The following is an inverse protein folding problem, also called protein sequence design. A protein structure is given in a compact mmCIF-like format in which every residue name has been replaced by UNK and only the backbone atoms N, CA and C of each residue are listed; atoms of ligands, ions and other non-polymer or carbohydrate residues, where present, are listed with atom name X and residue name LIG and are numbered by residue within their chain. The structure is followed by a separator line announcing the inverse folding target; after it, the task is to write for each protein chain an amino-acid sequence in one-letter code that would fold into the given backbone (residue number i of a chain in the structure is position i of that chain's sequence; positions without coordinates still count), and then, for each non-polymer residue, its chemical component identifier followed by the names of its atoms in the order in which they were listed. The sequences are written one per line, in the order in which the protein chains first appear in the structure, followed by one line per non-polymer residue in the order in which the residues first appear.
data_IF_620865990575
#
_entry.id   IF_620865990575
#
_cell.length_a   1.000
_cell.length_b   1.000
_cell.length_c   1.000
_cell.angle_alpha   90.00
_cell.angle_beta   90.00
_cell.angle_gamma   90.00
#
_symmetry.space_group_name_H-M   'P 1'
#
loop_
_entity.id
_entity.type
_entity.pdbx_description
1 polymer ?
#
# COMPACT_ATOMS: atom_id res chain seq x y z
N UNK A 1 13.21 17.91 -6.33
CA UNK A 1 12.62 16.87 -6.48
C UNK A 1 12.87 15.80 -7.78
N UNK A 2 13.67 16.83 -8.67
CA UNK A 2 14.41 16.04 -10.19
C UNK A 2 15.36 14.71 -9.30
N UNK A 3 16.58 15.22 -8.58
CA UNK A 3 17.49 14.59 -7.49
C UNK A 3 17.16 12.80 -6.94
N UNK A 4 16.19 13.20 -6.40
CA UNK A 4 15.35 12.06 -5.60
C UNK A 4 15.07 10.61 -6.80
N UNK A 5 14.88 11.17 -8.03
CA UNK A 5 13.99 10.21 -9.13
C UNK A 5 15.43 9.78 -9.43
N UNK A 6 16.80 10.21 -9.44
CA UNK A 6 17.67 8.84 -10.09
C UNK A 6 18.35 8.43 -8.98
N UNK A 7 18.07 8.51 -7.49
CA UNK A 7 18.68 7.93 -6.67
C UNK A 7 17.88 6.19 -6.23
N UNK A 8 16.33 6.16 -6.62
CA UNK A 8 15.65 4.92 -6.07
C UNK A 8 15.51 4.73 -7.49
N UNK A 9 15.76 4.92 -8.75
CA UNK A 9 14.65 4.05 -10.12
C UNK A 9 15.14 2.60 -10.16
N UNK A 10 14.87 1.66 -9.69
CA UNK A 10 14.80 -0.01 -10.57
C UNK A 10 13.85 0.21 -11.75
N UNK A 11 13.71 0.88 -12.40
CA UNK A 11 13.25 1.02 -14.01
C UNK A 11 12.48 2.10 -14.16
N UNK A 12 11.72 1.63 -14.97
CA UNK A 12 10.71 2.71 -15.67
C UNK A 12 9.24 2.47 -14.61
N UNK A 13 8.84 3.76 -14.28
CA UNK A 13 7.82 4.01 -12.67
C UNK A 13 6.81 4.45 -14.35
N UNK A 14 5.25 3.51 -13.88
CA UNK A 14 4.36 3.68 -14.93
C UNK A 14 3.39 4.87 -14.19
N UNK A 15 2.96 6.04 -14.62
CA UNK A 15 2.29 7.10 -13.80
C UNK A 15 1.29 7.33 -14.62
N UNK A 16 0.52 6.55 -15.87
CA UNK A 16 -0.59 6.53 -16.59
C UNK A 16 -1.34 6.73 -15.76
N UNK A 17 -1.80 5.93 -15.08
CA UNK A 17 -3.05 5.76 -14.14
C UNK A 17 -3.45 7.33 -13.28
N UNK A 18 -1.81 7.48 -12.25
CA UNK A 18 -2.53 9.03 -11.85
C UNK A 18 -2.52 10.24 -13.03
N UNK A 19 -1.98 9.72 -14.66
CA UNK A 19 -2.72 10.93 -15.45
C UNK A 19 -3.80 10.76 -15.53
N UNK A 20 -4.41 9.53 -15.95
CA UNK A 20 -5.63 9.51 -16.44
C UNK A 20 -6.48 9.60 -15.07
N UNK A 21 -6.08 10.23 -13.84
CA UNK A 21 -6.88 10.11 -12.49
C UNK A 21 -7.28 11.84 -13.28
N UNK A 22 -6.17 12.22 -12.64
CA UNK A 22 -5.93 14.26 -12.69
C UNK A 22 -6.83 14.40 -13.69
N UNK A 23 -6.87 13.38 -15.30
CA UNK A 23 -7.85 14.30 -16.29
C UNK A 23 -8.54 14.01 -16.24
N UNK A 24 -9.19 13.06 -15.53
CA UNK A 24 -10.81 12.79 -15.44
C UNK A 24 -11.65 13.73 -14.13
N UNK A 25 -10.61 14.09 -13.38
CA UNK A 25 -11.09 14.97 -12.71
C UNK A 25 -11.40 16.63 -12.90
N UNK A 26 -10.82 16.80 -14.71
CA UNK A 26 -10.79 17.97 -14.93
C UNK A 26 -9.29 18.38 -14.86
N UNK A 27 -8.02 18.01 -14.52
CA UNK A 27 -6.74 18.47 -14.36
C UNK A 27 -6.36 18.53 -15.83
N UNK A 28 -5.81 19.82 -16.55
CA UNK A 28 -4.73 19.35 -17.92
C UNK A 28 -2.94 19.24 -17.42
N UNK A 29 -2.86 17.64 -18.31
CA UNK A 29 -1.79 17.16 -17.74
C UNK A 29 -0.95 16.62 -18.85
N UNK A 30 0.38 17.20 -19.07
CA UNK A 30 1.44 17.12 -20.21
C UNK A 30 2.66 16.45 -19.41
N UNK A 31 3.11 16.30 -20.17
CA UNK A 31 4.49 15.78 -19.77
C UNK A 31 5.75 16.51 -21.04
N UNK A 32 6.42 17.80 -20.39
CA UNK A 32 7.67 18.32 -20.99
C UNK A 32 8.67 17.85 -20.18
N UNK A 33 9.70 17.57 -20.97
CA UNK A 33 11.09 17.51 -20.89
C UNK A 33 11.28 16.55 -20.14
N UNK A 34 10.73 15.38 -19.88
CA UNK A 34 10.65 14.60 -19.10
C UNK A 34 9.98 14.62 -17.22
N UNK A 35 9.58 16.14 -17.36
CA UNK A 35 8.87 16.46 -16.17
C UNK A 35 7.13 16.79 -16.49
N UNK A 36 6.84 16.12 -15.36
CA UNK A 36 4.77 16.64 -15.04
C UNK A 36 4.57 17.80 -14.82
N UNK A 37 3.88 18.29 -15.53
CA UNK A 37 3.32 19.26 -15.63
C UNK A 37 1.74 19.31 -15.63
N UNK A 38 1.16 19.55 -14.15
CA UNK A 38 -0.38 19.46 -13.95
C UNK A 38 -0.64 20.66 -14.06
N UNK A 39 -2.24 21.45 -14.20
CA UNK A 39 -2.44 22.62 -13.97
C UNK A 39 -3.96 21.92 -13.90
N UNK A 40 -4.62 23.21 -13.11
CA UNK A 40 -6.14 22.65 -12.99
C UNK A 40 -6.73 24.11 -11.92
N UNK A 41 -7.82 24.57 -12.78
CA UNK A 41 -8.56 25.92 -12.59
C UNK A 41 -9.81 25.66 -11.92
N UNK A 42 -10.42 24.22 -12.66
CA UNK A 42 -11.08 23.63 -12.22
C UNK A 42 -11.48 22.19 -12.05
N UNK A 43 -11.36 21.47 -11.22
CA UNK A 43 -11.60 20.22 -10.85
C UNK A 43 -13.39 19.67 -10.19
N UNK A 44 -13.35 18.78 -10.99
CA UNK A 44 -14.96 18.29 -10.84
C UNK A 44 -14.86 16.41 -10.31
N UNK A 45 -15.93 16.44 -10.10
CA UNK A 45 -16.43 14.83 -9.66
C UNK A 45 -16.41 14.01 -11.03
N UNK A 46 -15.76 13.04 -11.19
CA UNK A 46 -16.05 12.26 -12.05
C UNK A 46 -16.00 10.49 -11.63
N UNK A 47 -16.13 9.50 -13.00
CA UNK A 47 -16.33 8.15 -12.62
C UNK A 47 -14.61 7.78 -13.28
N UNK A 48 -14.10 7.06 -12.31
CA UNK A 48 -12.37 6.98 -12.88
C UNK A 48 -12.35 5.14 -12.84
N UNK A 49 -12.05 4.27 -14.10
CA UNK A 49 -11.84 3.07 -13.67
C UNK A 49 -10.07 3.25 -14.21
N UNK A 50 -9.57 2.65 -12.86
CA UNK A 50 -8.11 2.16 -12.99
C UNK A 50 -7.93 0.73 -14.07
N UNK A 51 -7.25 0.74 -14.74
CA UNK A 51 -6.94 -0.26 -15.50
C UNK A 51 -5.97 -1.19 -15.23
N UNK A 52 -5.77 -0.75 -14.01
CA UNK A 52 -4.94 -2.17 -12.90
C UNK A 52 -4.66 -1.33 -11.88
N UNK A 53 -4.79 -1.98 -10.65
CA UNK A 53 -4.75 -1.85 -9.36
C UNK A 53 -3.39 -0.95 -9.04
N UNK A 54 -3.72 0.37 -8.76
CA UNK A 54 -2.41 0.99 -7.86
C UNK A 54 -2.59 1.59 -6.69
N UNK A 55 -1.87 1.39 -6.08
CA UNK A 55 -2.22 2.13 -4.74
C UNK A 55 -2.04 3.72 -4.75
N UNK A 56 -0.55 3.96 -5.30
CA UNK A 56 -0.35 5.65 -5.11
C UNK A 56 -1.42 6.27 -6.26
N UNK A 57 -1.88 6.09 -7.47
CA UNK A 57 -3.05 6.53 -7.75
C UNK A 57 -4.08 6.96 -7.48
N UNK A 58 -4.33 5.79 -6.81
CA UNK A 58 -5.89 5.51 -6.00
C UNK A 58 -5.53 6.59 -4.92
N UNK A 59 -4.34 6.51 -4.19
CA UNK A 59 -4.32 7.71 -3.14
C UNK A 59 -4.05 9.20 -3.89
N UNK A 60 -3.41 9.50 -5.19
CA UNK A 60 -3.36 10.42 -5.36
C UNK A 60 -4.86 11.55 -5.97
N UNK A 61 -5.37 10.33 -6.43
CA UNK A 61 -7.12 10.42 -7.21
C UNK A 61 -7.51 10.87 -5.81
N UNK A 62 -7.75 10.32 -4.90
CA UNK A 62 -8.44 10.31 -3.50
C UNK A 62 -8.00 11.78 -2.83
N UNK A 63 -7.26 11.97 -2.82
CA UNK A 63 -6.83 13.49 -2.18
C UNK A 63 -7.94 14.68 -2.97
N UNK A 64 -6.89 14.50 -4.55
CA UNK A 64 -7.65 15.42 -5.37
C UNK A 64 -9.09 15.83 -5.28
N UNK A 65 -9.53 14.21 -4.95
CA UNK A 65 -11.64 14.51 -5.52
C UNK A 65 -12.14 14.80 -4.09
N UNK A 66 -10.99 15.01 -3.09
CA UNK A 66 -11.85 15.51 -1.38
C UNK A 66 -11.96 16.80 -1.78
N UNK A 67 -11.67 17.73 -2.31
CA UNK A 67 -11.75 18.87 -2.99
C UNK A 67 -12.16 18.87 -4.28
N UNK A 68 -12.87 18.49 -5.00
CA UNK A 68 -13.15 18.91 -6.10
C UNK A 68 -14.92 18.62 -6.46
N UNK A 69 -15.78 19.58 -6.77
CA UNK A 69 -16.58 19.39 -6.52
C UNK A 69 -17.61 18.18 -7.15
N UNK A 70 -18.54 18.02 -6.71
CA UNK A 70 -19.30 16.74 -7.31
C UNK A 70 -18.89 15.66 -6.58
N UNK A 71 -19.48 14.33 -7.36
CA UNK A 71 -19.02 12.95 -6.77
C UNK A 71 -17.94 12.13 -7.61
N UNK A 72 -16.87 11.80 -6.63
CA UNK A 72 -15.87 10.71 -7.38
C UNK A 72 -16.49 9.86 -7.32
N UNK A 73 -16.03 8.63 -8.16
CA UNK A 73 -15.92 7.12 -7.96
C UNK A 73 -14.62 6.45 -8.61
N UNK A 74 -14.17 5.99 -7.55
CA UNK A 74 -12.44 4.91 -8.38
C UNK A 74 -13.25 3.56 -8.32
N UNK A 75 -13.20 2.88 -9.28
CA UNK A 75 -12.95 1.43 -9.26
C UNK A 75 -11.86 1.24 -9.76
N UNK A 76 -11.95 -0.15 -9.69
CA UNK A 76 -10.37 -0.84 -9.23
C UNK A 76 -9.72 -0.41 -8.81
N UNK A 77 -9.49 0.31 -7.41
CA UNK A 77 -9.05 0.90 -6.20
C UNK A 77 -8.05 -0.31 -5.68
N UNK A 78 -7.09 0.53 -4.87
CA UNK A 78 -6.05 -0.21 -4.29
C UNK A 78 -6.90 -0.28 -2.62
N UNK A 79 -6.76 -1.53 -2.03
CA UNK A 79 -7.38 -1.74 -1.31
C UNK A 79 -6.53 -1.71 0.62
N UNK A 80 -5.07 -1.86 0.26
CA UNK A 80 -3.98 -1.34 0.97
C UNK A 80 -4.59 -1.09 2.48
N UNK A 81 -4.32 -1.58 3.88
CA UNK A 81 -4.24 -0.75 4.97
C UNK A 81 -4.27 0.41 4.95
N UNK A 82 -2.76 1.03 4.17
CA UNK A 82 -2.61 2.55 4.16
C UNK A 82 -3.59 3.47 3.35
N UNK A 83 -3.87 2.65 2.54
CA UNK A 83 -5.30 3.19 1.02
C UNK A 83 -6.27 3.49 2.20
N UNK A 84 -6.74 2.84 3.47
CA UNK A 84 -7.82 2.72 4.24
C UNK A 84 -7.12 4.14 5.37
N UNK A 85 -6.38 4.38 5.78
CA UNK A 85 -5.49 4.84 6.90
C UNK A 85 -5.80 6.36 6.30
N UNK A 86 -5.31 6.73 4.98
CA UNK A 86 -5.15 7.74 4.10
C UNK A 86 -6.67 8.55 3.82
N UNK A 87 -7.76 7.29 3.88
CA UNK A 87 -9.41 7.95 3.81
C UNK A 87 -9.19 8.21 4.93
N UNK A 88 -9.50 7.33 5.82
CA UNK A 88 -9.61 8.02 7.27
C UNK A 88 -8.87 9.03 8.24
N UNK A 89 -7.61 9.43 7.50
CA UNK A 89 -7.28 10.72 8.16
C UNK A 89 -8.21 11.65 7.48
N UNK A 90 -8.26 11.94 5.87
CA UNK A 90 -9.06 12.31 5.48
C UNK A 90 -10.13 13.11 5.96
N UNK A 91 -11.31 12.02 5.87
CA UNK A 91 -12.15 12.11 6.76
C UNK A 91 -12.33 12.61 8.23
N UNK A 92 -11.50 12.02 8.82
CA UNK A 92 -11.05 13.38 10.41
C UNK A 92 -10.72 14.63 10.04
N UNK A 93 -10.28 14.87 9.05
CA UNK A 93 -10.02 16.45 8.34
C UNK A 93 -11.36 17.32 7.80
N UNK A 94 -12.81 15.94 7.60
CA UNK A 94 -13.96 16.62 7.12
C UNK A 94 -14.52 16.43 5.77
N UNK A 95 -13.47 15.51 4.96
CA UNK A 95 -13.91 14.68 3.92
C UNK A 95 -14.78 13.83 3.88
N UNK A 96 -15.52 13.32 3.18
CA UNK A 96 -16.58 12.55 2.53
C UNK A 96 -16.20 11.26 1.70
N UNK A 97 -15.39 10.26 2.24
CA UNK A 97 -15.02 9.14 1.72
C UNK A 97 -15.21 7.74 2.20
N UNK A 98 -15.82 6.72 1.04
CA UNK A 98 -16.66 5.80 1.47
C UNK A 98 -16.17 4.75 0.29
N UNK A 99 -15.99 3.30 1.36
CA UNK A 99 -15.51 2.02 0.17
C UNK A 99 -14.22 1.72 0.32
N UNK A 100 -13.03 2.70 1.13
CA UNK A 100 -11.95 2.43 1.35
C UNK A 100 -11.70 0.97 1.59
N UNK A 101 -10.71 0.55 1.19
CA UNK A 101 -10.29 -1.00 1.19
C UNK A 101 -11.73 -2.17 0.39
N UNK A 102 -12.19 -1.84 -0.29
CA UNK A 102 -13.22 -2.30 -1.29
C UNK A 102 -12.61 -1.87 -3.18
N UNK A 103 -12.52 -2.70 -3.60
CA UNK A 103 -12.20 -2.16 -4.81
C UNK A 103 -13.13 -0.90 -5.31
N UNK A 104 -14.01 -0.25 -5.05
CA UNK A 104 -14.77 0.89 -5.14
C UNK A 104 -15.03 1.70 -4.12
N UNK A 105 -14.04 3.36 -4.47
CA UNK A 105 -14.52 4.27 -3.88
C UNK A 105 -15.20 4.84 -3.93
N UNK A 106 -16.10 6.19 -3.19
CA UNK A 106 -16.85 6.72 -3.66
C UNK A 106 -16.36 7.97 -2.54
N UNK A 107 -16.46 9.16 -2.81
CA UNK A 107 -16.38 10.50 -2.71
C UNK A 107 -16.95 11.38 -2.98
N UNK A 108 -17.30 12.25 -2.31
CA UNK A 108 -17.93 13.72 -2.45
C UNK A 108 -17.25 14.52 -1.90
N UNK A 109 -16.91 15.38 -2.77
CA UNK A 109 -15.84 16.54 -2.86
C UNK A 109 -16.59 17.73 -1.61
N UNK A 110 -15.76 18.15 -1.16
CA UNK A 110 -16.09 18.90 0.38
C UNK A 110 -15.29 20.84 -0.30
N UNK A 111 -15.73 21.96 0.45
CA UNK A 111 -15.25 22.84 -0.15
C UNK A 111 -13.95 23.13 0.92
N UNK A 112 -13.60 22.61 1.97
CA UNK A 112 -12.44 22.63 2.73
C UNK A 112 -12.54 21.57 3.65
N UNK A 113 -11.33 21.36 3.80
CA UNK A 113 -10.89 20.34 4.86
C UNK A 113 -9.90 21.34 5.96
N UNK A 114 -10.51 21.03 7.13
CA UNK A 114 -9.73 21.55 8.74
C UNK A 114 -8.85 20.72 9.38
N UNK A 115 -8.05 21.37 10.08
CA UNK A 115 -6.96 20.37 11.31
C UNK A 115 -7.37 19.36 11.91
N UNK A 116 -6.87 18.30 12.09
CA UNK A 116 -6.87 17.48 12.75
C UNK A 116 -5.91 16.88 13.61
N UNK A 117 -5.97 15.66 14.62
CA UNK A 117 -4.67 15.18 14.83
C UNK A 117 -5.42 13.55 14.60
N UNK A 118 -4.09 13.01 14.07
CA UNK A 118 -4.78 12.06 13.81
C UNK A 118 -3.05 11.02 14.05
N UNK A 119 -3.31 9.37 14.62
CA UNK A 119 -2.43 8.62 14.73
C UNK A 119 -2.32 7.46 13.75
N UNK A 120 -1.51 7.50 12.56
CA UNK A 120 -1.07 6.51 11.50
C UNK A 120 -1.41 5.08 12.17
N UNK A 121 -1.64 3.89 11.13
CA UNK A 121 -1.17 3.00 11.22
C UNK A 121 -0.09 2.52 11.89
N UNK A 122 0.55 1.64 12.47
CA UNK A 122 1.83 0.28 11.97
C UNK A 122 2.00 -0.06 10.68
N UNK A 123 3.42 0.28 10.14
CA UNK A 123 3.84 -0.32 9.03
C UNK A 123 3.73 -1.95 8.45
N UNK A 124 3.62 -1.83 8.02
CA UNK A 124 3.42 -3.73 7.79
C UNK A 124 4.35 -4.22 7.10
N UNK A 125 4.81 -3.26 6.55
CA UNK A 125 6.84 -3.82 5.70
C UNK A 125 7.53 -3.90 6.56
N UNK A 126 7.76 -2.21 7.61
CA UNK A 126 8.32 -2.49 8.72
C UNK A 126 8.04 -4.02 9.67
N UNK A 127 7.34 -3.95 9.91
CA UNK A 127 6.82 -5.57 10.91
C UNK A 127 7.03 -6.09 9.90
N UNK A 128 6.71 -6.92 8.74
CA UNK A 128 7.17 -8.19 8.12
C UNK A 128 8.61 -8.20 7.92
N UNK A 129 8.94 -7.10 7.93
CA UNK A 129 11.12 -7.40 7.73
C UNK A 129 11.40 -7.74 8.74
N UNK A 130 11.03 -7.03 9.92
CA UNK A 130 11.24 -8.02 11.54
C UNK A 130 10.99 -9.41 11.96
N UNK A 131 10.18 -9.79 11.35
CA UNK A 131 9.58 -11.49 11.11
C UNK A 131 10.55 -11.87 9.87
N UNK A 132 11.04 -11.50 8.84
CA UNK A 132 11.83 -12.65 7.77
C UNK A 132 12.85 -12.29 8.67
N UNK A 133 13.66 -11.05 9.12
CA UNK A 133 14.66 -11.06 9.77
C UNK A 133 15.10 -11.85 11.33
N UNK A 134 13.95 -12.10 11.88
CA UNK A 134 13.76 -12.85 13.04
C UNK A 134 13.64 -15.06 12.18
N UNK A 135 13.21 -14.84 11.42
CA UNK A 135 13.28 -16.30 10.89
C UNK A 135 14.45 -16.79 10.52
N UNK A 136 15.37 -15.76 9.57
CA UNK A 136 17.01 -15.86 8.93
C UNK A 136 17.99 -16.11 10.11
N UNK A 137 17.74 -15.40 11.39
CA UNK A 137 18.51 -15.00 12.17
C UNK A 137 18.45 -15.82 13.55
N UNK A 138 17.27 -17.41 13.38
CA UNK A 138 17.09 -18.44 14.14
C UNK A 138 16.26 -17.77 15.73
N UNK A 139 15.75 -16.36 15.26
CA UNK A 139 15.34 -16.20 16.67
C UNK A 139 14.01 -16.35 17.29
N UNK A 140 13.62 -15.65 18.59
CA UNK A 140 12.36 -15.96 19.08
C UNK A 140 11.87 -14.15 19.41
N UNK A 141 11.34 -13.57 18.32
CA UNK A 141 10.83 -12.43 18.80
C UNK A 141 9.55 -12.07 18.69
N UNK A 142 9.14 -11.15 19.81
CA UNK A 142 7.53 -10.47 19.83
C UNK A 142 7.51 -8.85 19.49
N UNK A 143 7.06 -8.79 18.20
CA UNK A 143 6.77 -7.51 17.72
C UNK A 143 5.27 -6.80 17.99
N UNK A 144 5.42 -5.90 18.84
CA UNK A 144 4.99 -5.08 19.46
C UNK A 144 4.34 -3.96 18.29
N UNK A 145 3.20 -3.50 18.97
CA UNK A 145 2.36 -2.14 18.31
C UNK A 145 2.34 -2.40 16.65
N UNK A 146 1.84 -3.51 16.34
CA UNK A 146 1.76 -4.16 14.67
C UNK A 146 -0.03 -4.55 14.96
N UNK A 147 -0.43 -4.32 13.46
CA UNK A 147 -1.87 -5.22 13.49
C UNK A 147 -1.73 -6.26 12.81
N UNK A 148 -1.98 -7.55 13.49
CA UNK A 148 -1.65 -9.13 12.63
C UNK A 148 -2.52 -9.04 11.66
N UNK A 149 -3.76 -8.50 11.47
CA UNK A 149 -4.40 -8.70 10.73
C UNK A 149 -3.96 -7.74 9.06
N UNK A 150 -3.12 -7.09 9.29
CA UNK A 150 -2.20 -6.29 7.95
C UNK A 150 -1.09 -7.43 7.60
N UNK A 151 -0.61 -8.39 8.17
CA UNK A 151 0.52 -9.30 8.05
C UNK A 151 -0.12 -10.52 7.57
N UNK A 152 -0.98 -11.20 7.57
CA UNK A 152 -1.91 -12.39 7.17
C UNK A 152 -1.42 -13.26 5.95
N UNK A 153 -0.88 -11.86 4.82
CA UNK A 153 0.06 -12.88 4.02
C UNK A 153 1.50 -12.95 3.99
N UNK A 154 2.01 -12.53 4.61
CA UNK A 154 3.38 -12.79 5.36
C UNK A 154 3.60 -13.64 6.45
N UNK A 155 2.70 -13.80 7.16
CA UNK A 155 2.08 -14.83 8.39
C UNK A 155 2.31 -16.38 7.95
N UNK A 156 1.34 -16.21 6.95
CA UNK A 156 0.66 -17.43 6.57
C UNK A 156 2.43 -18.23 5.49
N UNK A 157 3.16 -17.10 5.33
CA UNK A 157 4.52 -17.66 4.13
C UNK A 157 5.06 -18.12 5.40
N UNK A 158 5.93 -17.47 6.30
CA UNK A 158 6.79 -17.69 7.37
C UNK A 158 6.38 -19.41 8.19
N UNK A 159 4.90 -19.39 8.00
CA UNK A 159 4.07 -20.85 9.19
C UNK A 159 4.60 -22.02 7.79
N UNK A 160 4.40 -21.45 6.31
CA UNK A 160 4.91 -22.30 5.67
C UNK A 160 6.13 -22.89 5.66
N UNK A 161 6.87 -21.68 6.07
CA UNK A 161 8.60 -22.32 6.15
C UNK A 161 8.58 -22.55 7.44
N UNK A 162 8.22 -23.09 8.10
CA UNK A 162 8.19 -23.81 9.10
C UNK A 162 8.19 -22.65 10.75
N UNK A 163 8.50 -21.49 10.39
CA UNK A 163 8.18 -20.69 11.75
C UNK A 163 6.97 -20.97 12.49
N UNK A 164 6.88 -20.89 13.95
CA UNK A 164 5.98 -21.11 14.53
C UNK A 164 5.35 -19.09 14.99
N UNK A 165 3.93 -18.96 14.84
CA UNK A 165 3.43 -18.21 14.88
C UNK A 165 2.37 -17.39 15.92
N UNK A 166 2.96 -16.84 17.23
CA UNK A 166 1.52 -16.59 18.06
C UNK A 166 1.08 -15.01 17.54
N UNK A 167 0.17 -14.69 17.05
CA UNK A 167 -0.68 -13.67 17.24
C UNK A 167 -1.58 -13.26 18.56
N UNK A 168 -1.30 -11.56 18.83
CA UNK A 168 -2.21 -11.14 20.10
C UNK A 168 -3.01 -10.34 19.53
N UNK A 169 -3.50 -9.50 20.32
CA UNK A 169 -4.19 -8.07 19.73
C UNK A 169 -3.54 -7.11 19.22
N UNK A 170 -2.74 -6.85 19.48
CA UNK A 170 -1.59 -5.50 19.26
C UNK A 170 -0.45 -5.66 18.88
N UNK A 171 -0.10 -7.49 18.93
CA UNK A 171 1.55 -7.98 18.62
C UNK A 171 1.53 -9.00 18.13
N UNK A 172 2.76 -9.97 17.34
CA UNK A 172 2.88 -10.64 16.61
C UNK A 172 4.29 -11.39 17.51
N UNK A 173 4.02 -12.52 17.40
CA UNK A 173 5.42 -13.44 18.21
C UNK A 173 6.07 -13.89 17.24
N UNK A 174 7.14 -14.03 16.53
CA UNK A 174 7.80 -14.93 15.71
C UNK A 174 8.78 -16.04 16.08
N UNK A 175 8.84 -17.06 15.82
CA UNK A 175 9.91 -18.25 16.49
C UNK A 175 10.30 -19.43 15.20
N UNK A 176 11.62 -18.63 14.90
CA UNK A 176 12.24 -19.70 14.09
C UNK A 176 12.59 -20.73 14.02
N UNK A 177 12.80 -21.89 13.05
CA UNK A 177 12.76 -23.24 13.16
C UNK A 177 14.34 -23.19 13.16
N UNK A 178 14.79 -24.43 13.57
CA UNK A 178 16.20 -24.68 13.07
C UNK A 178 16.31 -24.91 11.42
N UNK A 179 15.51 -24.70 10.96
CA UNK A 179 15.91 -24.93 9.41
C UNK A 179 14.53 -24.25 8.48
N UNK A 180 14.57 -23.40 7.78
CA UNK A 180 13.43 -22.93 7.12
C UNK A 180 13.17 -23.79 5.87
N UNK A 181 12.02 -23.86 5.49
CA UNK A 181 11.57 -24.75 4.44
C UNK A 181 11.34 -24.23 2.87
N UNK A 182 11.43 -24.46 2.07
CA UNK A 182 10.75 -23.82 0.85
C UNK A 182 9.35 -23.40 0.76
N UNK A 183 9.39 -22.44 -0.03
CA UNK A 183 8.02 -22.22 -0.32
C UNK A 183 7.88 -21.81 -1.95
N UNK A 184 6.59 -21.16 -2.58
CA UNK A 184 6.34 -20.81 -3.79
C UNK A 184 5.61 -19.21 -3.00
N UNK A 185 6.04 -18.17 -3.91
CA UNK A 185 5.35 -17.11 -3.32
C UNK A 185 5.29 -16.66 -5.08
N UNK A 186 4.05 -15.36 -4.69
CA UNK A 186 3.54 -14.90 -5.63
C UNK A 186 3.32 -13.61 -5.41
N UNK A 187 3.78 -13.19 -5.83
CA UNK A 187 3.19 -11.22 -5.12
C UNK A 187 2.10 -10.73 -6.07
N UNK A 188 1.24 -10.37 -5.39
CA UNK A 188 -0.12 -10.13 -5.67
C UNK A 188 -0.76 -8.83 -5.07
N UNK A 189 -1.78 -7.49 -5.39
CA UNK A 189 -2.66 -6.53 -4.51
C UNK A 189 -2.76 -7.09 -3.36
N UNK A 190 -3.20 -6.51 -2.41
CA UNK A 190 -3.57 -6.73 -0.98
C UNK A 190 -4.97 -7.66 -1.23
N UNK A 191 -5.36 -8.46 -0.68
CA UNK A 191 -4.52 -9.16 0.65
C UNK A 191 -3.34 -10.44 0.48
N UNK A 192 -3.22 -10.19 -0.84
CA UNK A 192 -1.71 -10.74 -1.57
C UNK A 192 -0.48 -10.51 -0.90
N UNK A 193 -0.04 -11.57 -0.88
CA UNK A 193 1.92 -11.31 -0.76
C UNK A 193 2.13 -9.92 -1.66
N UNK A 194 2.42 -8.75 -0.39
CA UNK A 194 3.20 -7.48 -1.45
C UNK A 194 4.20 -7.07 -1.52
N UNK A 195 4.47 -7.02 -2.86
CA UNK A 195 5.64 -6.73 -3.85
C UNK A 195 6.66 -6.28 -2.99
N UNK A 196 6.67 -5.48 -2.00
CA UNK A 196 7.56 -4.49 -1.34
C UNK A 196 8.24 -5.61 -0.36
N UNK A 197 7.32 -6.64 0.26
CA UNK A 197 8.21 -7.89 0.81
C UNK A 197 9.03 -8.84 0.25
N UNK A 198 8.66 -8.41 -1.14
CA UNK A 198 9.90 -9.54 -1.91
C UNK A 198 11.18 -9.59 -1.35
N UNK A 199 11.92 -8.37 -1.72
CA UNK A 199 13.46 -8.62 -0.88
C UNK A 199 13.71 -9.64 0.48
N UNK A 200 13.00 -9.44 0.93
CA UNK A 200 12.68 -10.05 2.62
C UNK A 200 12.71 -11.61 2.78
N UNK A 201 11.73 -11.56 1.76
CA UNK A 201 11.24 -13.11 1.80
C UNK A 201 12.47 -13.78 0.49
N UNK A 202 12.68 -12.86 -0.41
CA UNK A 202 14.13 -13.81 -1.25
C UNK A 202 14.91 -13.68 -0.42
N UNK A 203 15.51 -13.22 0.65
CA UNK A 203 17.11 -13.39 1.38
C UNK A 203 16.26 -14.66 1.98
N UNK A 204 15.35 -14.95 2.64
CA UNK A 204 14.60 -16.06 3.82
C UNK A 204 14.78 -17.36 2.85
N UNK A 205 14.10 -17.21 1.37
CA UNK A 205 13.95 -18.71 0.83
C UNK A 205 15.75 -19.14 0.31
N UNK A 206 16.30 -18.21 -0.22
CA UNK A 206 17.62 -18.56 0.08
C UNK A 206 18.37 -18.98 0.96
N UNK A 207 18.08 -18.92 1.84
CA UNK A 207 18.44 -19.95 3.16
C UNK A 207 17.31 -21.59 3.44
N UNK A 208 16.53 -21.46 2.86
CA UNK A 208 15.85 -22.58 3.17
C UNK A 208 16.55 -23.51 2.44
N UNK A 209 15.90 -25.21 2.97
CA UNK A 209 16.20 -26.07 2.34
C UNK A 209 15.43 -26.34 1.53
N UNK A 210 15.49 -27.09 -0.02
CA UNK A 210 14.44 -27.18 -0.84
C UNK A 210 14.99 -26.28 -2.89
N UNK A 211 13.91 -26.23 -3.21
CA UNK A 211 13.69 -25.54 -4.15
C UNK A 211 12.61 -24.32 -3.97
N UNK A 212 13.19 -23.16 -3.50
CA UNK A 212 11.82 -22.32 -4.28
C UNK A 212 11.61 -21.41 -4.80
N UNK A 213 10.14 -20.80 -5.62
CA UNK A 213 10.04 -20.12 -6.29
C UNK A 213 9.15 -19.05 -6.16
#
# INVERSE_FOLDING_TARGET
AASDVYKRQIGSRPIDQHLKGFRALGAKVDILHGAIVAEASNLHGSHIFLDVVSVGATINIMMAASLAPGRTIIENAAREPHVVDVANFLNSMGANIKGAGTDVIRIKGVEKLHRTEYSIIPDQIEAGTFMFATAVTGGNVVLQNVIPKHLEATTAKLLEMGCQICEYDDAVRVMAPKKLQATHVKTMPYPGFPTDMQPQIAVSLALAEGTSI
#
